data_IF_973080462173
#
_entry.id   IF_973080462173
#
_cell.length_a   1.000
_cell.length_b   1.000
_cell.length_c   1.000
_cell.angle_alpha   90.00
_cell.angle_beta   90.00
_cell.angle_gamma   90.00
#
_symmetry.space_group_name_H-M   'P 1'
#
loop_
_entity.id
_entity.type
_entity.pdbx_description
1 polymer ?
#
# COMPACT_ATOMS: atom_id res chain seq x y z
N UNK A 1 -2.00 -6.74 35.34
CA UNK A 1 -1.73 -7.08 33.87
C UNK A 1 -3.73 -6.87 33.51
N UNK A 2 -3.96 -5.97 33.01
CA UNK A 2 -5.29 -5.81 32.43
C UNK A 2 -5.54 -6.70 31.75
N UNK A 3 -6.67 -7.30 31.00
CA UNK A 3 -7.39 -8.02 30.01
C UNK A 3 -6.71 -7.38 28.82
N UNK A 4 -6.63 -6.21 28.32
CA UNK A 4 -5.81 -5.83 27.22
C UNK A 4 -4.43 -6.25 27.21
N UNK A 5 -3.71 -6.23 28.16
CA UNK A 5 -2.12 -6.56 28.55
C UNK A 5 -1.87 -8.01 28.17
N UNK A 6 -3.01 -8.83 28.59
CA UNK A 6 -3.09 -10.46 28.31
C UNK A 6 -2.91 -10.81 26.85
N UNK A 7 -3.91 -9.89 26.06
CA UNK A 7 -4.33 -9.76 24.82
C UNK A 7 -2.95 -9.68 23.89
N UNK A 8 -2.33 -8.84 23.90
CA UNK A 8 -0.87 -8.07 23.78
C UNK A 8 -0.25 -8.91 23.63
N UNK A 9 0.86 -9.88 25.05
CA UNK A 9 1.15 -11.04 25.41
C UNK A 9 0.75 -11.95 24.43
N UNK A 10 -0.49 -12.58 24.50
CA UNK A 10 -0.50 -13.79 23.52
C UNK A 10 -0.32 -13.26 21.78
N UNK A 11 -0.65 -12.23 21.18
CA UNK A 11 -0.29 -11.52 20.45
C UNK A 11 1.19 -11.78 20.11
N UNK A 12 2.41 -11.98 21.17
CA UNK A 12 3.66 -11.47 20.68
C UNK A 12 4.16 -13.18 20.67
N UNK A 13 3.31 -13.69 21.18
CA UNK A 13 3.64 -15.59 21.57
C UNK A 13 3.31 -16.67 20.29
N UNK A 14 1.83 -16.17 20.36
CA UNK A 14 1.28 -17.31 19.01
C UNK A 14 1.20 -16.57 17.99
N UNK A 15 1.46 -15.24 18.15
CA UNK A 15 1.33 -14.26 16.49
C UNK A 15 0.13 -14.58 15.78
N UNK A 16 -1.65 -14.64 16.46
CA UNK A 16 -2.58 -14.87 16.21
C UNK A 16 -3.35 -14.65 17.19
N UNK A 17 -4.62 -13.64 16.60
CA UNK A 17 -5.57 -13.57 18.07
C UNK A 17 -7.04 -14.31 17.47
N UNK A 18 -7.73 -13.78 17.76
CA UNK A 18 -8.93 -14.74 18.35
C UNK A 18 -9.64 -13.81 17.43
N UNK A 19 -10.97 -13.49 16.52
CA UNK A 19 -11.84 -12.37 16.43
C UNK A 19 -12.41 -11.48 17.80
N UNK A 20 -12.62 -11.98 18.84
CA UNK A 20 -12.88 -11.25 20.00
C UNK A 20 -11.79 -10.90 20.69
N UNK A 21 -10.52 -11.32 20.41
CA UNK A 21 -9.18 -10.59 21.21
C UNK A 21 -8.86 -9.42 19.94
N UNK A 22 -9.02 -9.69 19.10
CA UNK A 22 -8.83 -8.43 17.96
C UNK A 22 -9.72 -7.46 17.84
N UNK A 23 -11.16 -7.55 18.36
CA UNK A 23 -11.74 -6.82 18.55
C UNK A 23 -12.21 -6.03 19.59
N UNK A 24 -11.68 -6.26 20.77
CA UNK A 24 -10.79 -5.66 22.21
C UNK A 24 -10.09 -4.85 21.38
N UNK A 25 -8.80 -5.15 21.00
CA UNK A 25 -8.08 -4.22 21.16
C UNK A 25 -8.23 -3.26 19.61
N UNK A 26 -8.82 -3.73 18.85
CA UNK A 26 -9.49 -2.51 17.93
C UNK A 26 -9.96 -1.07 18.30
N UNK A 27 -11.33 -2.25 19.07
CA UNK A 27 -12.11 -1.02 19.61
C UNK A 27 -11.68 -0.38 21.15
N UNK A 28 -10.76 -0.48 21.64
CA UNK A 28 -10.31 0.13 22.91
C UNK A 28 -9.87 1.67 22.97
N UNK A 29 -10.49 2.21 23.57
CA UNK A 29 -10.28 3.87 23.92
C UNK A 29 -9.08 4.30 24.97
N UNK A 30 -8.86 3.43 25.61
CA UNK A 30 -7.92 3.26 26.53
C UNK A 30 -6.25 3.43 26.23
N UNK A 31 -5.89 4.68 26.14
CA UNK A 31 -4.84 5.16 25.62
C UNK A 31 -3.59 4.34 25.70
N UNK A 32 -3.29 4.26 27.08
CA UNK A 32 -1.97 3.30 27.96
C UNK A 32 -1.78 1.74 26.73
N UNK A 33 -2.67 1.26 26.59
CA UNK A 33 -3.15 0.15 25.72
C UNK A 33 -2.86 0.06 24.62
N UNK A 34 -3.22 1.51 24.17
CA UNK A 34 -2.93 2.24 23.00
C UNK A 34 -1.65 2.23 22.26
N UNK A 35 -0.83 3.14 23.27
CA UNK A 35 0.48 3.42 23.39
C UNK A 35 1.55 2.28 23.48
N UNK A 36 0.88 1.11 24.11
CA UNK A 36 1.93 0.00 24.92
C UNK A 36 1.57 -0.82 22.98
N UNK A 37 0.23 -1.33 22.18
CA UNK A 37 0.70 -1.82 21.05
C UNK A 37 1.31 -1.56 20.40
N UNK A 38 1.37 -0.14 19.90
CA UNK A 38 1.71 0.87 19.06
C UNK A 38 3.43 0.90 19.21
N UNK A 39 3.70 0.55 20.60
CA UNK A 39 5.24 0.34 21.13
C UNK A 39 6.33 -1.14 20.64
N UNK A 40 5.48 -2.33 20.71
CA UNK A 40 5.45 -3.38 20.65
C UNK A 40 5.26 -3.53 19.23
N UNK A 41 4.42 -2.87 18.69
CA UNK A 41 4.31 -2.78 17.03
C UNK A 41 5.58 -2.56 15.92
N UNK A 42 5.95 -1.61 17.21
CA UNK A 42 7.61 -0.66 16.50
C UNK A 42 8.92 -1.82 16.73
N UNK A 43 8.60 -2.45 18.07
CA UNK A 43 9.80 -3.37 18.55
C UNK A 43 9.98 -4.54 17.38
N UNK A 44 8.61 -4.99 17.31
CA UNK A 44 8.23 -6.03 16.26
C UNK A 44 8.90 -5.70 14.82
N UNK A 45 8.64 -4.64 13.85
CA UNK A 45 9.14 -4.51 12.89
C UNK A 45 10.37 -3.92 12.98
N UNK A 46 11.31 -3.43 13.85
CA UNK A 46 12.55 -2.79 13.79
C UNK A 46 13.38 -3.92 14.18
N UNK A 47 12.77 -5.12 15.07
CA UNK A 47 13.66 -6.26 14.58
C UNK A 47 13.60 -6.87 13.53
N UNK A 48 13.01 -6.69 12.65
CA UNK A 48 12.72 -7.33 10.92
C UNK A 48 13.61 -6.28 10.08
N UNK A 49 13.29 -4.87 9.74
CA UNK A 49 13.65 -4.47 8.92
C UNK A 49 14.29 -2.89 9.83
N UNK A 50 15.21 -3.23 10.72
CA UNK A 50 15.95 -2.35 11.55
C UNK A 50 15.07 -0.84 11.67
N UNK A 51 15.59 0.38 11.62
CA UNK A 51 15.22 1.47 11.47
C UNK A 51 15.29 2.02 10.10
N UNK A 52 15.24 1.22 9.06
CA UNK A 52 14.42 1.90 7.64
C UNK A 52 13.37 2.07 7.15
N UNK A 53 13.11 3.22 6.49
CA UNK A 53 12.12 3.40 5.44
C UNK A 53 12.63 3.20 4.72
N UNK A 54 11.18 2.42 3.76
CA UNK A 54 11.90 1.54 2.41
C UNK A 54 10.35 2.62 1.46
N UNK A 55 10.57 3.91 0.42
CA UNK A 55 10.37 4.16 -0.38
C UNK A 55 10.45 4.35 -1.56
N UNK A 56 8.97 4.28 -1.97
CA UNK A 56 8.84 3.93 -3.93
C UNK A 56 8.54 4.90 -4.55
N UNK A 57 8.99 4.76 -5.42
CA UNK A 57 8.49 6.15 -6.71
C UNK A 57 7.20 5.58 -6.80
N UNK A 58 6.31 6.75 -7.58
CA UNK A 58 4.57 6.57 -7.72
C UNK A 58 4.84 7.30 -9.31
N UNK A 59 4.21 6.68 -10.34
CA UNK A 59 4.22 6.89 -11.54
C UNK A 59 2.63 6.54 -11.97
N UNK A 60 1.92 7.93 -11.95
CA UNK A 60 0.46 7.89 -12.47
C UNK A 60 0.82 7.60 -13.95
N UNK A 61 0.79 7.02 -15.07
CA UNK A 61 1.17 6.94 -16.44
C UNK A 61 -0.02 7.14 -16.98
N UNK A 62 -1.36 7.03 -16.40
CA UNK A 62 -2.82 7.29 -16.95
C UNK A 62 -3.76 7.48 -16.33
N UNK A 63 -4.74 8.55 -16.64
CA UNK A 63 -6.09 8.50 -15.42
C UNK A 63 -7.49 8.22 -16.66
N UNK A 64 -7.23 7.61 -17.33
CA UNK A 64 -8.43 6.97 -18.39
C UNK A 64 -8.73 5.47 -17.52
N UNK A 65 -9.75 5.45 -17.73
CA UNK A 65 -10.08 4.19 -16.99
C UNK A 65 -11.77 3.82 -17.68
N UNK A 66 -12.15 2.63 -17.59
CA UNK A 66 -13.25 1.72 -18.51
C UNK A 66 -14.09 1.91 -17.33
N UNK A 67 -14.33 1.70 -16.37
CA UNK A 67 -15.00 1.74 -14.80
C UNK A 67 -15.33 3.08 -14.88
N UNK A 68 -16.34 3.00 -13.88
CA UNK A 68 -16.94 3.95 -13.28
C UNK A 68 -17.56 3.90 -12.00
N UNK A 69 -16.66 3.03 -10.49
CA UNK A 69 -16.66 2.80 -9.30
C UNK A 69 -17.20 4.24 -8.72
N UNK A 70 -17.69 4.36 -8.14
CA UNK A 70 -18.42 5.56 -7.26
C UNK A 70 -17.53 6.26 -6.68
N UNK A 71 -16.27 5.76 -5.99
CA UNK A 71 -15.73 6.63 -4.88
C UNK A 71 -14.24 6.75 -5.98
N UNK A 72 -14.41 6.45 -7.22
CA UNK A 72 -13.21 6.75 -8.06
C UNK A 72 -12.84 8.08 -9.00
N UNK A 73 -12.29 9.21 -7.79
CA UNK A 73 -11.96 10.08 -9.21
C UNK A 73 -11.21 10.29 -10.77
N UNK A 74 -11.29 9.39 -11.13
CA UNK A 74 -10.51 8.74 -12.01
C UNK A 74 -11.80 7.87 -13.09
N UNK A 75 -12.72 7.90 -12.65
CA UNK A 75 -13.81 6.88 -13.20
C UNK A 75 -14.55 7.48 -14.44
N UNK A 76 -14.58 6.79 -15.55
CA UNK A 76 -15.34 7.11 -16.97
C UNK A 76 -16.19 8.31 -17.00
N UNK A 77 -17.14 8.42 -15.92
CA UNK A 77 -17.99 9.07 -15.92
C UNK A 77 -17.76 10.40 -14.94
N UNK A 78 -16.92 10.61 -14.63
CA UNK A 78 -16.14 12.33 -13.91
C UNK A 78 -15.70 13.33 -15.30
N UNK A 79 -16.36 13.81 -15.79
CA UNK A 79 -16.22 15.21 -16.62
C UNK A 79 -15.55 16.10 -16.50
N UNK A 80 -15.04 16.26 -15.33
CA UNK A 80 -14.09 17.49 -14.75
C UNK A 80 -13.05 17.11 -14.79
N UNK A 81 -12.41 15.49 -14.70
CA UNK A 81 -11.30 14.63 -14.69
C UNK A 81 -10.34 15.03 -16.13
N UNK A 82 -9.21 16.25 -15.93
CA UNK A 82 -8.45 16.11 -17.23
C UNK A 82 -7.83 14.92 -17.32
N UNK A 83 -7.59 14.33 -18.64
CA UNK A 83 -7.05 13.39 -19.24
C UNK A 83 -6.24 13.21 -19.66
N UNK A 84 -5.53 12.04 -19.28
CA UNK A 84 -3.81 12.36 -19.52
C UNK A 84 -3.10 10.54 -19.67
N UNK A 85 -2.06 10.67 -21.40
CA UNK A 85 -1.27 9.62 -20.88
C UNK A 85 -0.01 9.71 -21.41
N UNK A 86 1.23 8.94 -20.13
CA UNK A 86 2.12 9.45 -20.47
C UNK A 86 2.88 8.33 -21.79
N UNK A 87 3.79 8.96 -22.35
CA UNK A 87 4.55 7.88 -23.30
C UNK A 87 5.20 7.64 -22.35
N UNK A 88 5.92 6.06 -23.52
CA UNK A 88 7.45 5.50 -22.70
C UNK A 88 8.14 6.22 -22.06
N UNK A 89 8.88 7.81 -23.02
CA UNK A 89 9.76 7.90 -22.93
C UNK A 89 9.70 8.72 -21.86
N UNK A 90 8.48 9.81 -21.43
CA UNK A 90 8.19 10.32 -20.51
C UNK A 90 8.35 9.59 -18.77
N UNK A 91 7.26 8.07 -18.91
CA UNK A 91 7.67 6.68 -17.70
C UNK A 91 8.70 6.70 -17.52
N UNK A 92 10.12 6.61 -18.50
CA UNK A 92 11.73 6.40 -18.34
C UNK A 92 11.64 7.62 -17.76
N UNK A 93 12.05 8.87 -18.07
CA UNK A 93 12.40 10.32 -17.57
C UNK A 93 12.53 10.16 -16.14
N UNK A 94 10.91 9.68 -15.81
CA UNK A 94 10.18 10.04 -14.26
C UNK A 94 11.11 9.04 -13.80
N UNK A 95 11.52 7.75 -14.10
CA UNK A 95 12.10 6.45 -13.64
C UNK A 95 13.76 7.48 -13.55
N UNK A 96 14.19 7.86 -14.44
CA UNK A 96 15.98 8.73 -14.34
C UNK A 96 15.61 9.32 -13.45
N UNK A 97 14.99 10.60 -13.27
CA UNK A 97 14.86 11.65 -12.41
C UNK A 97 14.28 10.79 -10.83
N UNK A 98 13.97 9.51 -10.84
CA UNK A 98 13.40 9.21 -8.96
C UNK A 98 14.65 8.76 -8.99
N UNK A 99 15.19 7.89 -9.91
CA UNK A 99 16.45 6.99 -9.48
C UNK A 99 17.76 8.08 -8.97
N UNK A 100 17.81 9.30 -9.65
CA UNK A 100 19.17 10.52 -8.92
C UNK A 100 18.39 11.09 -7.77
N UNK A 101 17.55 10.84 -7.32
CA UNK A 101 16.72 11.57 -5.82
C UNK A 101 16.92 10.34 -5.08
N UNK A 102 17.29 8.92 -5.44
CA UNK A 102 17.34 8.26 -4.53
C UNK A 102 16.38 6.66 -4.67
N UNK A 103 15.41 6.99 -5.13
CA UNK A 103 14.62 6.06 -5.56
C UNK A 103 15.20 4.69 -6.07
N UNK A 104 14.55 3.27 -5.51
CA UNK A 104 15.19 2.30 -6.19
C UNK A 104 13.94 1.55 -6.58
N UNK A 105 13.19 1.74 -6.31
CA UNK A 105 11.34 0.75 -6.65
C UNK A 105 11.03 2.06 -7.11
N UNK A 106 9.92 1.75 -7.92
CA UNK A 106 8.94 2.40 -8.58
C UNK A 106 7.70 1.87 -9.09
N UNK A 107 6.57 2.09 -8.70
CA UNK A 107 5.09 1.29 -8.93
C UNK A 107 4.49 2.40 -10.04
N UNK A 108 4.05 1.79 -10.83
CA UNK A 108 3.31 2.08 -11.96
C UNK A 108 1.91 1.72 -11.35
N UNK A 109 0.90 3.21 -11.36
CA UNK A 109 -0.54 3.40 -11.30
C UNK A 109 -0.89 3.51 -12.44
N UNK A 110 -2.52 3.60 -12.69
CA UNK A 110 -3.47 3.89 -13.21
C UNK A 110 -4.69 3.38 -13.11
N UNK A 111 -5.60 3.91 -14.04
CA UNK A 111 -7.08 3.41 -14.45
C UNK A 111 -6.49 1.74 -15.33
N UNK A 112 -7.66 1.16 -15.19
CA UNK A 112 -7.84 0.82 -15.93
C UNK A 112 -8.41 0.65 -17.85
N UNK A 113 -6.96 1.24 -18.55
CA UNK A 113 -7.02 1.96 -19.66
C UNK A 113 -6.66 0.62 -20.86
N UNK A 114 -7.81 0.78 -21.39
CA UNK A 114 -7.25 -0.45 -22.66
C UNK A 114 -6.08 -0.27 -23.75
N UNK A 115 -5.47 1.11 -23.99
CA UNK A 115 -4.82 1.44 -24.08
C UNK A 115 -3.11 0.69 -23.85
N UNK A 116 -3.25 0.57 -22.97
CA UNK A 116 -1.91 -0.45 -21.91
C UNK A 116 -1.98 -1.55 -22.14
N UNK A 117 -2.19 -2.79 -23.32
CA UNK A 117 -2.68 -3.59 -23.18
C UNK A 117 -1.73 -4.83 -22.70
N UNK A 118 -0.62 -4.61 -23.09
CA UNK A 118 0.42 -5.16 -23.33
C UNK A 118 1.94 -5.01 -22.35
N UNK A 119 2.19 -4.06 -21.37
CA UNK A 119 3.25 -3.61 -21.20
C UNK A 119 3.06 -3.55 -19.73
N UNK A 120 0.94 -3.39 -19.06
CA UNK A 120 1.12 -3.69 -17.89
C UNK A 120 0.63 -5.18 -17.34
N UNK A 121 0.57 -6.23 -18.34
CA UNK A 121 0.55 -7.58 -18.54
C UNK A 121 1.93 -8.39 -17.52
N UNK A 122 3.05 -7.69 -18.47
CA UNK A 122 4.35 -8.20 -18.24
C UNK A 122 4.58 -7.52 -17.00
N UNK A 123 4.69 -6.21 -16.18
CA UNK A 123 4.84 -5.77 -15.17
C UNK A 123 4.24 -6.28 -14.01
N UNK A 124 3.20 -7.23 -14.18
CA UNK A 124 2.34 -7.57 -12.89
C UNK A 124 2.59 -9.24 -12.81
N UNK A 125 3.68 -9.52 -13.68
CA UNK A 125 3.84 -11.00 -13.57
C UNK A 125 4.40 -11.36 -12.19
N UNK A 126 4.57 -10.31 -11.26
CA UNK A 126 4.67 -11.04 -9.81
C UNK A 126 3.53 -11.49 -9.47
N UNK A 127 1.72 -11.55 -9.38
CA UNK A 127 1.10 -11.76 -8.84
C UNK A 127 0.71 -13.06 -9.61
N UNK A 128 1.30 -13.22 -10.62
CA UNK A 128 0.70 -14.81 -11.23
C UNK A 128 1.86 -16.14 -10.85
N UNK A 129 2.76 -15.70 -9.58
CA UNK A 129 3.65 -17.10 -9.12
C UNK A 129 2.82 -17.60 -8.23
N UNK A 130 1.07 -17.50 -7.61
CA UNK A 130 0.34 -18.43 -6.90
C UNK A 130 -0.40 -19.32 -7.52
N UNK A 131 0.17 -19.80 -8.50
CA UNK A 131 -0.42 -20.49 -9.71
C UNK A 131 -0.78 -22.01 -8.76
#
# INVERSE_FOLDING_TARGET
MTHEEKIIEHLKTEKMLSVGELDCLLTTEDTETVEKLKAEARMAAQSVYGKQIYIRGLIEFTNYCKNDCYYCGIRRGNACAERYRLTEEQILSCCATGYELGFRTFVLQGGEDPYFTCLLYTSDAADELDG
#
